data_IF_711117105112
#
_entry.id   IF_711117105112
#
_cell.length_a   1.000
_cell.length_b   1.000
_cell.length_c   1.000
_cell.angle_alpha   90.00
_cell.angle_beta   90.00
_cell.angle_gamma   90.00
#
_symmetry.space_group_name_H-M   'P 1'
#
loop_
_entity.id
_entity.type
_entity.pdbx_description
1 polymer ?
#
# COMPACT_ATOMS: atom_id res chain seq x y z
N UNK A 1 7.50 -81.97 -25.85
CA UNK A 1 8.72 -80.46 -25.84
C UNK A 1 8.45 -79.07 -25.51
N UNK A 2 8.11 -78.65 -24.60
CA UNK A 2 6.93 -77.75 -24.30
C UNK A 2 7.68 -76.20 -23.91
N UNK A 3 8.20 -75.40 -25.07
CA UNK A 3 8.61 -74.15 -24.76
C UNK A 3 7.94 -73.54 -24.15
N UNK A 4 8.49 -73.01 -22.91
CA UNK A 4 7.88 -71.83 -22.07
C UNK A 4 8.53 -70.24 -22.46
N UNK A 5 7.74 -69.63 -23.26
CA UNK A 5 8.08 -67.79 -23.94
C UNK A 5 8.14 -67.28 -22.05
N UNK A 6 8.83 -66.87 -22.20
CA UNK A 6 9.01 -65.77 -20.72
C UNK A 6 8.41 -64.93 -20.88
N UNK A 7 7.44 -63.77 -20.69
CA UNK A 7 7.44 -62.60 -21.10
C UNK A 7 7.72 -61.85 -20.11
N UNK A 8 8.83 -60.88 -20.39
CA UNK A 8 10.33 -59.69 -19.68
C UNK A 8 9.06 -58.54 -19.77
N UNK A 9 8.30 -58.03 -18.71
CA UNK A 9 7.93 -56.97 -18.72
C UNK A 9 8.86 -55.42 -18.42
N UNK A 10 9.09 -54.94 -19.05
CA UNK A 10 9.91 -53.59 -18.94
C UNK A 10 8.87 -52.58 -18.41
N UNK A 11 9.32 -52.65 -16.86
CA UNK A 11 8.85 -51.38 -16.23
C UNK A 11 9.13 -50.06 -16.64
N UNK A 12 8.30 -48.84 -17.74
CA UNK A 12 9.09 -48.06 -17.78
C UNK A 12 9.10 -47.19 -16.88
N UNK A 13 9.75 -46.28 -15.78
CA UNK A 13 9.65 -45.57 -15.04
C UNK A 13 9.76 -44.41 -15.48
N UNK A 14 8.45 -43.34 -15.34
CA UNK A 14 8.58 -42.19 -16.38
C UNK A 14 8.61 -41.44 -14.85
N UNK A 15 10.00 -41.09 -15.04
CA UNK A 15 10.55 -39.81 -14.21
C UNK A 15 10.25 -38.08 -14.84
N UNK A 16 9.13 -37.70 -14.08
CA UNK A 16 8.48 -36.69 -13.94
C UNK A 16 9.23 -35.63 -13.96
N UNK A 17 10.49 -35.04 -13.97
CA UNK A 17 10.83 -33.36 -13.42
C UNK A 17 9.80 -32.48 -12.82
N UNK A 18 10.31 -32.43 -11.49
CA UNK A 18 9.95 -31.54 -10.26
C UNK A 18 9.88 -30.32 -11.22
N UNK A 19 8.80 -29.54 -11.12
CA UNK A 19 9.00 -28.06 -11.64
C UNK A 19 9.33 -27.15 -10.65
N UNK A 20 10.12 -27.24 -9.70
CA UNK A 20 10.79 -26.20 -9.20
C UNK A 20 10.05 -24.58 -9.35
N UNK A 21 8.91 -24.42 -9.13
CA UNK A 21 8.37 -22.60 -9.44
C UNK A 21 8.75 -21.79 -8.35
N UNK A 22 10.06 -21.79 -8.83
CA UNK A 22 10.58 -20.32 -7.75
C UNK A 22 10.03 -19.25 -8.01
N UNK A 23 9.12 -19.21 -7.34
CA UNK A 23 7.80 -17.56 -6.96
C UNK A 23 9.06 -16.29 -6.80
N UNK A 24 9.24 -15.90 -8.06
CA UNK A 24 9.51 -14.48 -8.14
C UNK A 24 9.04 -13.62 -7.20
N UNK A 25 9.26 -12.80 -5.86
CA UNK A 25 8.62 -12.28 -5.21
C UNK A 25 8.74 -11.00 -5.92
N UNK A 26 8.15 -10.51 -6.87
CA UNK A 26 8.20 -9.05 -6.99
C UNK A 26 7.93 -8.18 -6.36
N UNK A 27 9.17 -7.60 -5.61
CA UNK A 27 8.32 -6.18 -4.67
C UNK A 27 8.21 -5.21 -5.36
N UNK A 28 6.75 -5.31 -5.84
CA UNK A 28 5.90 -4.51 -5.90
C UNK A 28 6.22 -3.04 -5.56
N UNK A 29 6.71 -1.70 -6.33
CA UNK A 29 6.97 -0.42 -5.63
C UNK A 29 5.86 0.10 -5.42
N UNK A 30 5.31 0.79 -4.27
CA UNK A 30 4.21 1.39 -4.15
C UNK A 30 4.07 2.50 -4.74
N UNK A 31 2.54 2.89 -4.87
CA UNK A 31 2.80 4.06 -6.06
C UNK A 31 1.82 4.81 -5.05
N UNK A 32 2.31 6.27 -5.20
CA UNK A 32 1.74 7.43 -4.61
C UNK A 32 0.13 7.27 -4.48
N UNK A 33 -0.68 8.36 -3.44
CA UNK A 33 -1.49 8.18 -2.95
C UNK A 33 -2.79 8.21 -3.56
N UNK A 34 -2.91 9.34 -4.73
CA UNK A 34 -3.60 9.25 -5.57
C UNK A 34 -3.95 8.56 -6.97
N UNK A 35 -2.86 8.04 -7.04
CA UNK A 35 -2.66 6.81 -8.35
C UNK A 35 -3.33 4.99 -7.50
N UNK A 36 -2.76 5.34 -6.14
CA UNK A 36 -3.45 4.23 -5.40
C UNK A 36 -4.92 3.93 -4.76
N UNK A 37 -5.24 4.92 -4.47
CA UNK A 37 -6.73 5.12 -4.10
C UNK A 37 -7.18 6.47 -4.41
N UNK A 38 -7.59 6.85 -5.59
CA UNK A 38 -8.29 8.29 -6.30
C UNK A 38 -9.56 8.31 -5.84
N UNK A 39 -10.23 7.04 -5.12
CA UNK A 39 -11.22 7.87 -4.27
C UNK A 39 -11.32 8.24 -2.70
N UNK A 40 -10.20 8.57 -2.28
CA UNK A 40 -9.96 8.73 -1.11
C UNK A 40 -8.88 9.68 -1.23
N UNK A 41 -8.40 10.30 -2.05
CA UNK A 41 -7.24 10.86 -2.16
C UNK A 41 -7.70 11.69 -3.41
N UNK A 42 -7.35 13.57 -3.72
CA UNK A 42 -7.65 14.16 -5.12
C UNK A 42 -6.59 15.17 -4.94
N UNK A 43 -6.25 15.36 -6.08
CA UNK A 43 -5.37 17.23 -5.69
C UNK A 43 -6.24 17.99 -6.13
N UNK A 44 -5.94 18.41 -5.37
CA UNK A 44 -6.95 20.26 -5.41
C UNK A 44 -5.96 21.61 -5.67
N UNK A 45 -4.26 21.54 -5.64
CA UNK A 45 -3.07 22.16 -6.37
C UNK A 45 -2.26 21.54 -6.87
N UNK A 46 -1.02 21.83 -8.07
CA UNK A 46 -0.22 21.20 -7.98
C UNK A 46 0.54 21.59 -8.56
N UNK A 47 1.83 22.29 -8.37
CA UNK A 47 3.21 23.44 -9.07
C UNK A 47 4.53 22.48 -8.79
N UNK A 48 5.20 22.90 -9.28
CA UNK A 48 6.70 22.57 -9.18
C UNK A 48 7.12 21.96 -7.84
N UNK A 49 6.80 23.08 -6.86
CA UNK A 49 7.34 22.97 -5.76
C UNK A 49 6.47 21.85 -4.59
N UNK A 50 5.08 22.32 -4.88
CA UNK A 50 4.19 21.54 -4.12
C UNK A 50 3.21 20.54 -4.52
N UNK A 51 2.56 19.64 -3.94
CA UNK A 51 1.16 19.05 -4.43
C UNK A 51 0.26 18.90 -3.25
N UNK A 52 -0.89 19.69 -3.28
CA UNK A 52 -1.89 19.51 -2.28
C UNK A 52 -3.27 18.67 -2.85
N UNK A 53 -2.98 17.94 -1.48
CA UNK A 53 -4.34 16.86 -1.76
C UNK A 53 -5.57 16.91 -1.06
N UNK A 54 -6.68 16.75 -0.90
CA UNK A 54 -7.76 16.38 0.07
C UNK A 54 -7.93 15.09 0.12
N UNK A 55 -7.93 14.63 1.63
CA UNK A 55 -8.12 13.41 2.28
C UNK A 55 -9.47 13.08 2.56
N UNK A 56 -10.32 11.99 2.34
CA UNK A 56 -11.54 11.84 2.82
C UNK A 56 -11.62 10.24 2.94
N UNK A 57 -11.92 9.73 4.06
CA UNK A 57 -11.89 8.94 5.09
C UNK A 57 -13.27 8.44 5.45
N UNK A 58 -14.23 8.45 4.96
CA UNK A 58 -15.42 7.86 5.23
C UNK A 58 -15.43 6.91 7.18
N UNK A 59 -16.45 6.82 8.28
CA UNK A 59 -15.98 5.96 9.28
C UNK A 59 -15.95 4.37 8.78
N UNK A 60 -15.06 4.13 8.58
CA UNK A 60 -14.40 2.22 8.27
C UNK A 60 -13.54 2.35 7.58
N UNK A 61 -13.61 3.38 6.52
CA UNK A 61 -12.89 2.82 5.23
C UNK A 61 -11.23 2.78 5.77
N UNK A 62 -10.88 1.97 4.70
CA UNK A 62 -9.27 1.69 4.84
C UNK A 62 -8.56 1.74 3.06
N UNK A 63 -7.42 2.59 3.27
CA UNK A 63 -7.13 2.90 2.10
C UNK A 63 -6.30 1.76 1.99
N UNK A 64 -5.46 1.21 0.44
CA UNK A 64 -4.59 0.55 -0.11
C UNK A 64 -2.60 1.10 0.27
N UNK A 65 -2.27 0.32 0.76
CA UNK A 65 -0.87 0.98 1.28
C UNK A 65 -0.04 1.75 0.12
N UNK A 66 0.15 3.12 0.25
CA UNK A 66 0.68 4.13 -0.77
C UNK A 66 1.76 4.66 0.14
N UNK A 67 2.51 5.66 -0.88
CA UNK A 67 3.59 6.53 -0.54
C UNK A 67 3.55 8.24 -0.72
N UNK A 68 3.79 9.04 0.62
CA UNK A 68 3.32 10.38 0.43
C UNK A 68 5.33 11.03 0.12
N UNK A 69 5.31 11.92 -0.40
CA UNK A 69 6.49 12.95 -0.55
C UNK A 69 6.44 13.35 1.20
N UNK A 70 7.72 13.54 1.47
CA UNK A 70 8.09 14.78 2.79
C UNK A 70 6.44 15.52 2.72
N UNK A 71 6.19 15.68 4.03
CA UNK A 71 4.58 16.56 3.49
C UNK A 71 4.50 17.12 5.05
N UNK A 72 3.20 18.19 4.95
CA UNK A 72 2.21 18.68 6.30
C UNK A 72 0.84 17.90 6.34
N UNK A 73 0.70 17.87 6.89
CA UNK A 73 -1.00 17.47 6.84
C UNK A 73 -2.32 18.16 7.97
N UNK A 74 -2.72 18.92 7.76
CA UNK A 74 -3.69 20.09 8.39
C UNK A 74 -5.02 19.28 8.49
N UNK A 75 -5.32 18.49 9.38
CA UNK A 75 -6.84 18.22 9.99
C UNK A 75 -8.01 19.22 9.56
N UNK A 76 -9.06 18.69 9.42
CA UNK A 76 -10.27 19.89 8.76
C UNK A 76 -11.32 19.28 9.85
N UNK A 77 -11.75 18.23 9.88
CA UNK A 77 -12.26 17.12 11.23
C UNK A 77 -11.40 16.28 12.08
N UNK A 78 -12.16 16.71 13.28
CA UNK A 78 -11.68 15.76 14.22
C UNK A 78 -11.01 14.15 13.49
N UNK A 79 -10.27 13.19 14.33
CA UNK A 79 -10.22 12.07 13.38
C UNK A 79 -9.38 10.76 14.43
N UNK A 80 -10.02 9.51 14.10
CA UNK A 80 -9.07 8.56 14.55
C UNK A 80 -8.96 7.54 13.87
N UNK A 81 -7.73 7.72 13.23
CA UNK A 81 -6.74 6.81 12.23
C UNK A 81 -5.70 5.94 12.96
N UNK A 82 -5.65 4.93 12.25
CA UNK A 82 -5.30 3.48 12.36
C UNK A 82 -4.32 2.78 11.58
N UNK A 83 -2.89 2.25 11.64
CA UNK A 83 -2.34 1.47 10.75
C UNK A 83 -2.41 0.37 10.92
N UNK A 84 -2.91 -0.85 10.31
CA UNK A 84 -2.93 -2.11 10.46
C UNK A 84 -3.44 -2.55 12.01
N UNK A 85 -2.27 -2.83 12.45
CA UNK A 85 -2.27 -3.30 14.29
C UNK A 85 -1.56 -2.32 15.20
N UNK A 86 -1.20 -1.39 14.49
CA UNK A 86 -0.89 -0.30 15.14
C UNK A 86 -1.94 0.56 16.46
N UNK A 87 -1.54 1.87 16.95
CA UNK A 87 -2.14 2.34 18.03
C UNK A 87 -3.16 2.74 17.46
N UNK A 88 -4.53 3.44 17.55
CA UNK A 88 -5.39 4.62 17.25
C UNK A 88 -4.54 5.72 17.31
N UNK A 89 -4.33 6.56 16.65
CA UNK A 89 -3.91 8.32 16.53
C UNK A 89 -5.47 9.25 16.54
N UNK A 90 -5.75 9.51 17.47
CA UNK A 90 -6.19 10.66 18.00
C UNK A 90 -6.21 11.84 17.65
N UNK A 91 -6.59 12.87 16.47
CA UNK A 91 -6.57 14.09 15.59
C UNK A 91 -7.70 15.19 15.88
N UNK A 92 -7.25 15.94 16.20
CA UNK A 92 -8.25 17.45 16.50
C UNK A 92 -8.65 17.83 15.00
N UNK A 93 -9.41 18.21 14.70
CA UNK A 93 -9.43 19.61 13.50
C UNK A 93 -8.49 20.91 13.81
N UNK A 94 -8.19 21.45 13.16
CA UNK A 94 -7.32 22.30 12.94
C UNK A 94 -5.32 21.88 13.47
N UNK A 95 -5.51 21.09 14.05
CA UNK A 95 -4.47 20.52 14.20
C UNK A 95 -3.26 20.05 12.60
N UNK A 96 -1.81 20.54 12.87
CA UNK A 96 -0.83 20.68 11.80
C UNK A 96 0.30 18.93 12.01
N UNK A 97 0.70 18.78 11.36
CA UNK A 97 1.69 17.12 11.42
C UNK A 97 2.32 17.24 10.11
N UNK A 98 3.94 17.47 10.35
CA UNK A 98 4.61 17.42 9.21
C UNK A 98 5.35 16.36 9.35
N UNK A 99 6.27 15.94 8.49
CA UNK A 99 6.84 14.58 8.59
C UNK A 99 8.01 14.74 6.78
N UNK A 100 8.33 13.60 7.15
CA UNK A 100 9.68 12.89 6.13
C UNK A 100 8.72 12.01 4.96
N UNK A 101 9.47 11.69 4.17
CA UNK A 101 8.53 10.44 3.26
C UNK A 101 8.11 9.38 4.01
N UNK A 102 7.46 8.90 3.42
CA UNK A 102 6.55 7.94 4.24
C UNK A 102 5.85 6.89 3.25
N UNK A 103 5.55 5.55 3.58
CA UNK A 103 4.25 4.87 3.45
C UNK A 103 3.61 3.90 4.61
N UNK A 104 2.36 4.33 4.18
CA UNK A 104 1.29 3.90 5.01
C UNK A 104 0.24 3.38 4.31
N UNK A 105 -1.05 2.66 5.14
CA UNK A 105 -2.37 2.00 5.07
C UNK A 105 -3.15 2.72 5.94
N UNK A 106 -3.96 3.84 6.06
CA UNK A 106 -4.53 4.40 7.40
C UNK A 106 -5.91 3.56 6.99
N UNK A 107 -6.33 3.26 8.33
CA UNK A 107 -7.89 3.19 8.20
C UNK A 107 -8.54 4.62 9.64
N UNK A 108 -10.06 4.46 9.03
CA UNK A 108 -10.75 5.56 9.66
C UNK A 108 -11.21 4.46 10.74
N UNK A 109 -11.26 4.53 11.84
CA UNK A 109 -11.78 3.91 13.23
C UNK A 109 -12.99 4.44 14.08
N UNK A 110 -12.59 5.92 13.67
CA UNK A 110 -13.68 6.87 13.83
C UNK A 110 -15.06 6.33 13.75
N UNK A 111 -16.29 7.23 14.30
CA UNK A 111 -17.41 6.95 13.67
C UNK A 111 -18.07 8.12 12.75
N UNK A 112 -17.39 9.17 12.15
CA UNK A 112 -17.24 10.02 11.28
C UNK A 112 -16.17 10.22 10.11
N UNK A 113 -16.42 11.56 9.27
CA UNK A 113 -15.63 11.78 8.14
C UNK A 113 -14.18 12.04 9.04
N UNK A 114 -12.98 11.81 8.42
CA UNK A 114 -11.92 11.68 8.85
C UNK A 114 -11.50 12.98 7.37
N UNK A 115 -11.32 13.71 7.76
CA UNK A 115 -10.96 15.36 6.61
C UNK A 115 -9.72 15.52 6.61
N UNK A 116 -9.10 15.71 5.81
CA UNK A 116 -7.26 16.58 6.17
C UNK A 116 -7.03 17.32 4.45
N UNK A 117 -6.55 18.53 4.56
CA UNK A 117 -5.46 18.32 3.45
C UNK A 117 -3.72 18.24 3.74
N UNK A 118 -3.17 17.50 2.83
CA UNK A 118 -1.74 17.44 2.36
C UNK A 118 -1.17 18.18 1.62
N UNK A 119 -0.23 18.63 2.40
CA UNK A 119 0.23 19.31 1.70
C UNK A 119 2.17 18.28 1.06
N UNK A 120 2.21 17.92 0.09
CA UNK A 120 3.59 17.03 -0.50
C UNK A 120 4.57 18.19 -1.01
N UNK A 121 5.77 17.93 -0.42
CA UNK A 121 6.61 18.62 -0.85
C UNK A 121 7.22 18.04 -2.37
N UNK A 122 7.76 18.39 -3.40
CA UNK A 122 8.17 17.62 -4.93
C UNK A 122 10.02 17.29 -4.79
N UNK A 123 10.48 18.77 -4.32
CA UNK A 123 11.89 18.51 -3.99
C UNK A 123 12.46 18.97 -3.00
N UNK A 124 12.21 18.61 -1.81
CA UNK A 124 12.79 18.37 -0.81
C UNK A 124 14.63 17.87 -0.70
N UNK A 125 15.00 18.47 -1.82
CA UNK A 125 17.15 18.21 -1.72
C UNK A 125 17.53 18.21 0.06
N UNK A 126 17.87 17.13 0.29
CA UNK A 126 18.12 17.04 1.53
C UNK A 126 19.39 17.88 1.73
N UNK A 127 19.10 19.05 3.15
CA UNK A 127 19.64 20.02 3.59
C UNK A 127 20.95 19.44 3.69
N UNK A 128 22.40 19.93 3.02
CA UNK A 128 23.59 18.55 3.12
C UNK A 128 24.10 19.83 4.94
#
# INVERSE_FOLDING_TARGET
MKVRIGLLMLALVLCSPLRISTAQSSTQKLQDAVTADSRHYSVEFENDIVRVLRVRLGAGDTTPAHTHSAYCAIELTDSSLKEGNGPTTESKAGQVFCGDATSHAPQNVGRALAESIVVEFKNRQKAR
#
